data_IF_656985111275
#
_entry.id   IF_656985111275
#
_cell.length_a   1.000
_cell.length_b   1.000
_cell.length_c   1.000
_cell.angle_alpha   90.00
_cell.angle_beta   90.00
_cell.angle_gamma   90.00
#
_symmetry.space_group_name_H-M   'P 1'
#
loop_
_entity.id
_entity.type
_entity.pdbx_description
1 polymer ?
#
# COMPACT_ATOMS: atom_id res chain seq x y z
N UNK A 1 9.54 -10.14 8.93
CA UNK A 1 8.09 -9.40 8.48
C UNK A 1 7.80 -8.86 7.64
N UNK A 2 6.96 -8.92 6.97
CA UNK A 2 6.68 -8.42 5.58
C UNK A 2 6.68 -6.99 5.63
N UNK A 3 7.45 -6.20 5.14
CA UNK A 3 6.78 -4.38 5.19
C UNK A 3 7.13 -3.79 3.39
N UNK A 4 6.26 -3.18 3.10
CA UNK A 4 6.66 -2.15 2.49
C UNK A 4 7.36 -0.85 2.05
N UNK A 5 7.97 0.13 1.12
CA UNK A 5 9.01 0.48 1.13
C UNK A 5 7.97 2.32 0.85
N UNK A 6 8.14 3.04 1.48
CA UNK A 6 7.14 4.19 1.19
C UNK A 6 7.72 5.68 0.10
N UNK A 7 8.82 5.42 -0.09
CA UNK A 7 9.81 6.85 -0.73
C UNK A 7 10.37 5.91 -1.70
N UNK A 8 10.48 6.49 -2.87
CA UNK A 8 12.00 5.40 -3.72
C UNK A 8 13.21 6.22 -2.77
N UNK A 9 14.03 5.28 -2.86
CA UNK A 9 15.48 5.29 -1.87
C UNK A 9 16.81 4.96 -2.60
N UNK A 10 16.60 3.47 -3.24
CA UNK A 10 17.43 2.88 -4.20
C UNK A 10 16.90 2.61 -5.84
N UNK A 11 16.73 3.18 -6.63
CA UNK A 11 15.90 2.92 -7.56
C UNK A 11 16.73 2.12 -8.34
N UNK A 12 18.03 1.90 -8.50
CA UNK A 12 18.65 1.00 -9.01
C UNK A 12 18.68 -0.36 -8.64
N UNK A 13 18.67 -0.43 -7.14
CA UNK A 13 18.31 -1.57 -6.16
C UNK A 13 16.75 -1.93 -6.10
N UNK A 14 15.58 -1.12 -7.12
CA UNK A 14 14.69 -1.77 -6.82
C UNK A 14 13.84 -1.14 -5.55
N UNK A 15 14.46 -0.72 -4.45
CA UNK A 15 14.03 -0.31 -3.64
C UNK A 15 13.28 1.67 -3.42
N UNK A 16 11.90 1.09 -4.41
CA UNK A 16 10.93 1.97 -4.57
C UNK A 16 10.14 2.06 -4.10
N UNK A 17 9.26 3.20 -4.32
CA UNK A 17 7.55 2.97 -3.07
C UNK A 17 6.66 2.34 -3.72
N UNK A 18 6.48 1.52 -2.83
CA UNK A 18 5.16 0.32 -3.16
C UNK A 18 5.59 -0.88 -3.02
N UNK A 19 7.06 -1.09 -3.63
CA UNK A 19 7.81 -2.01 -2.73
C UNK A 19 8.08 -3.00 -1.75
N UNK A 20 7.83 -4.66 -1.92
CA UNK A 20 7.53 -4.77 -1.15
C UNK A 20 8.94 -5.71 -0.20
N UNK A 21 9.21 -6.07 0.89
CA UNK A 21 10.61 -6.71 1.18
C UNK A 21 10.02 -7.87 2.67
N UNK A 22 10.90 -8.28 2.60
CA UNK A 22 10.98 -8.65 4.57
C UNK A 22 11.89 -8.22 5.01
N UNK A 23 11.43 -7.64 6.30
CA UNK A 23 12.31 -6.57 7.34
C UNK A 23 12.89 -8.14 8.13
N UNK A 24 14.52 -7.78 7.39
CA UNK A 24 15.51 -9.30 7.99
C UNK A 24 15.88 -8.90 9.76
N UNK A 25 16.40 -7.34 9.75
CA UNK A 25 16.94 -7.21 11.18
C UNK A 25 16.70 -5.33 10.84
N UNK A 26 17.13 -5.25 12.58
CA UNK A 26 16.85 -3.77 12.98
C UNK A 26 18.18 -3.04 13.45
N UNK A 27 18.95 -1.80 12.82
CA UNK A 27 20.40 -1.30 13.31
C UNK A 27 19.77 -0.77 14.72
N UNK A 28 19.82 -1.06 15.78
CA UNK A 28 19.38 -0.31 17.13
C UNK A 28 20.34 1.21 17.19
N UNK A 29 19.74 2.03 17.44
CA UNK A 29 20.41 3.06 18.10
C UNK A 29 21.38 3.29 19.50
N UNK A 30 22.59 2.74 19.60
CA UNK A 30 23.48 2.92 20.59
C UNK A 30 23.21 3.67 21.86
N UNK A 31 22.57 5.02 21.41
CA UNK A 31 22.23 6.25 22.20
C UNK A 31 21.06 6.12 22.94
N UNK A 32 20.18 4.79 22.30
CA UNK A 32 18.94 4.48 23.26
C UNK A 32 19.02 3.11 23.65
N UNK A 33 19.74 2.53 24.25
CA UNK A 33 19.79 0.82 24.85
C UNK A 33 18.39 0.34 24.66
N UNK A 34 18.73 -1.01 24.09
CA UNK A 34 17.70 -2.14 24.27
C UNK A 34 17.39 -2.79 25.55
N UNK A 35 16.53 -2.97 26.07
CA UNK A 35 16.09 -3.27 27.55
C UNK A 35 15.38 -5.04 27.36
N UNK A 36 16.22 -6.11 27.88
CA UNK A 36 15.98 -7.62 28.02
C UNK A 36 14.34 -7.80 28.61
N UNK A 37 13.31 -8.34 28.36
CA UNK A 37 11.96 -8.91 28.49
C UNK A 37 11.98 -10.21 28.86
N UNK A 38 12.43 -10.97 28.08
CA UNK A 38 12.55 -12.19 27.69
C UNK A 38 13.32 -13.02 26.28
N UNK A 39 13.87 -13.98 26.42
CA UNK A 39 15.07 -14.74 25.68
C UNK A 39 15.14 -14.32 24.41
N UNK A 40 13.90 -13.81 23.80
CA UNK A 40 13.54 -13.47 22.31
C UNK A 40 13.21 -11.73 22.12
N UNK A 41 12.64 -11.57 23.10
CA UNK A 41 12.22 -9.93 23.33
C UNK A 41 13.03 -8.90 24.34
N UNK A 42 13.72 -8.32 23.12
CA UNK A 42 14.17 -6.76 23.53
C UNK A 42 13.49 -5.65 22.99
N UNK A 43 12.90 -4.56 24.33
CA UNK A 43 12.43 -3.65 23.91
C UNK A 43 13.48 -2.16 23.57
N UNK A 44 13.21 -1.41 22.46
CA UNK A 44 13.97 -0.40 22.63
C UNK A 44 13.04 0.61 22.37
N UNK A 45 13.15 2.09 23.49
CA UNK A 45 12.57 3.27 23.80
C UNK A 45 13.09 4.16 22.72
N UNK A 46 13.91 4.46 22.07
CA UNK A 46 14.55 5.19 20.75
C UNK A 46 13.90 4.39 19.54
N UNK A 47 14.16 5.42 18.70
CA UNK A 47 13.85 4.95 16.42
C UNK A 47 15.17 4.31 16.38
N UNK A 48 15.31 3.29 15.68
CA UNK A 48 16.76 2.54 14.83
C UNK A 48 17.22 3.27 14.44
N UNK A 49 18.54 2.85 13.84
CA UNK A 49 19.37 3.85 12.96
C UNK A 49 18.92 3.35 11.55
N UNK A 50 18.87 2.03 11.19
CA UNK A 50 17.86 1.86 10.09
C UNK A 50 17.14 0.25 10.18
N UNK A 51 17.03 -0.09 9.26
CA UNK A 51 16.34 -1.85 8.63
C UNK A 51 16.87 -2.05 7.60
N UNK A 52 17.52 -3.58 8.06
CA UNK A 52 17.91 -4.23 6.68
C UNK A 52 16.37 -5.12 6.32
N UNK A 53 16.36 -5.14 4.66
CA UNK A 53 15.53 -5.61 4.14
C UNK A 53 16.19 -6.54 3.05
N UNK A 54 15.02 -7.39 2.40
CA UNK A 54 15.47 -8.57 2.00
C UNK A 54 14.38 -8.86 1.03
N UNK A 55 14.94 -8.86 -0.35
CA UNK A 55 13.90 -9.20 -1.27
C UNK A 55 14.42 -11.04 -2.11
N UNK A 56 13.74 -11.15 -2.98
CA UNK A 56 14.02 -12.05 -4.26
C UNK A 56 15.04 -11.82 -5.11
N UNK A 57 14.63 -10.04 -5.27
CA UNK A 57 15.41 -9.54 -6.43
C UNK A 57 17.06 -8.66 -5.77
N UNK A 58 16.89 -9.06 -4.37
CA UNK A 58 18.11 -8.68 -3.52
C UNK A 58 18.83 -9.94 -3.03
N UNK A 59 18.20 -10.95 -3.49
CA UNK A 59 19.13 -12.76 -3.11
C UNK A 59 20.62 -12.34 -3.16
N UNK A 60 20.87 -11.56 -4.65
CA UNK A 60 22.16 -11.94 -5.10
C UNK A 60 23.15 -10.80 -4.84
N UNK A 61 23.10 -9.87 -3.64
CA UNK A 61 22.84 -8.48 -3.62
C UNK A 61 24.13 -8.55 -2.48
N UNK A 62 25.49 -8.49 -2.90
CA UNK A 62 26.63 -8.25 -2.17
C UNK A 62 26.90 -7.12 -1.80
N UNK A 63 26.70 -6.63 -0.71
CA UNK A 63 27.06 -4.98 0.07
C UNK A 63 27.75 -5.55 1.00
N UNK A 64 30.00 -4.46 1.28
CA UNK A 64 30.72 -4.65 1.87
C UNK A 64 29.82 -4.42 3.56
N UNK A 65 30.30 -5.08 4.49
CA UNK A 65 29.52 -5.08 5.42
C UNK A 65 28.22 -5.28 5.68
N UNK A 66 27.36 -5.72 5.20
CA UNK A 66 25.91 -5.85 4.99
C UNK A 66 25.76 -7.79 4.88
N UNK A 67 24.86 -8.20 5.54
CA UNK A 67 24.43 -10.14 5.14
C UNK A 67 24.07 -9.98 3.86
N UNK A 68 24.42 -10.97 2.91
CA UNK A 68 24.64 -10.73 1.54
C UNK A 68 22.50 -10.73 1.57
N UNK A 69 22.63 -10.74 0.45
CA UNK A 69 20.65 -10.39 0.10
C UNK A 69 20.12 -9.27 0.61
N UNK A 70 20.48 -8.45 1.52
CA UNK A 70 20.15 -7.26 2.41
C UNK A 70 20.50 -5.73 1.75
N UNK A 71 19.51 -4.76 2.21
CA UNK A 71 19.83 -3.76 1.53
C UNK A 71 19.63 -2.81 3.14
N UNK A 72 20.19 -1.96 3.72
CA UNK A 72 19.93 -1.02 4.56
C UNK A 72 19.20 0.28 4.00
N UNK A 73 18.16 0.43 4.55
CA UNK A 73 17.32 1.51 4.93
C UNK A 73 17.47 2.74 6.03
N UNK A 74 18.22 3.68 5.72
CA UNK A 74 18.11 4.67 7.26
C UNK A 74 16.98 5.53 7.18
N UNK A 75 16.65 6.16 8.36
CA UNK A 75 15.22 6.96 8.71
C UNK A 75 15.75 8.23 7.60
N UNK A 76 14.49 8.56 7.03
CA UNK A 76 14.64 10.26 6.29
C UNK A 76 13.57 11.31 7.22
N UNK A 77 14.16 12.57 6.78
CA UNK A 77 13.38 13.53 7.91
C UNK A 77 12.28 14.07 6.51
N UNK A 78 11.10 14.45 6.76
CA UNK A 78 10.09 14.78 5.88
C UNK A 78 9.31 16.23 6.58
N UNK A 79 9.32 17.23 6.30
CA UNK A 79 8.73 18.28 6.43
C UNK A 79 7.87 18.78 5.95
N UNK A 80 6.47 18.90 6.93
CA UNK A 80 5.45 19.64 6.80
C UNK A 80 5.51 21.28 6.92
N UNK A 81 5.08 21.77 5.29
CA UNK A 81 5.49 23.29 5.28
C UNK A 81 4.40 23.91 4.96
N UNK A 82 3.91 25.15 6.09
CA UNK A 82 2.39 25.75 6.01
C UNK A 82 2.38 26.57 4.46
N UNK A 83 3.81 26.90 3.75
CA UNK A 83 3.74 27.73 2.23
C UNK A 83 3.37 26.30 1.27
N UNK A 84 3.44 25.14 1.45
CA UNK A 84 2.60 23.97 0.92
C UNK A 84 0.97 24.15 1.08
N UNK A 85 0.40 24.26 -0.17
CA UNK A 85 -1.01 24.46 0.20
C UNK A 85 -2.36 23.11 0.80
N UNK A 86 -0.82 21.62 0.69
CA UNK A 86 -1.87 20.82 1.70
C UNK A 86 -1.38 20.94 2.70
N UNK A 87 -0.61 21.57 3.91
CA UNK A 87 -0.12 21.79 4.81
C UNK A 87 -0.56 23.33 5.65
N UNK A 88 -1.68 24.18 4.70
CA UNK A 88 -1.80 25.42 5.54
C UNK A 88 -2.61 25.54 6.88
N UNK A 89 -3.16 24.16 7.12
CA UNK A 89 -4.03 23.93 8.67
C UNK A 89 -2.36 23.96 9.76
N UNK A 90 -1.50 23.54 9.08
CA UNK A 90 -0.57 23.80 10.28
C UNK A 90 0.02 25.18 10.42
N UNK A 91 0.22 25.53 12.15
CA UNK A 91 0.79 26.92 12.59
C UNK A 91 2.16 26.77 12.28
N UNK A 92 3.18 26.23 11.65
CA UNK A 92 4.32 25.91 11.78
C UNK A 92 4.82 24.80 10.85
N UNK A 93 6.05 24.97 10.85
CA UNK A 93 7.12 23.59 10.02
C UNK A 93 7.11 22.71 11.07
N UNK A 94 6.72 21.79 10.60
CA UNK A 94 6.87 20.47 11.35
C UNK A 94 7.67 19.64 10.72
N UNK A 95 8.77 18.66 11.49
CA UNK A 95 9.25 17.74 10.54
C UNK A 95 9.51 16.78 11.49
N UNK A 96 9.23 15.21 10.94
CA UNK A 96 9.33 14.05 11.38
C UNK A 96 10.48 13.40 10.62
N UNK A 97 10.84 12.65 11.45
CA UNK A 97 12.24 11.24 10.98
C UNK A 97 11.68 10.23 11.29
N UNK A 98 12.12 9.23 11.02
CA UNK A 98 11.27 7.72 10.37
C UNK A 98 11.55 7.23 9.81
N UNK A 99 11.51 5.38 9.73
CA UNK A 99 12.00 5.04 8.66
C UNK A 99 11.20 5.53 7.92
N UNK A 100 11.31 4.89 6.64
CA UNK A 100 10.67 4.60 4.82
C UNK A 100 9.89 3.73 4.64
N UNK A 101 9.29 3.08 5.76
CA UNK A 101 9.41 1.82 5.69
C UNK A 101 7.95 1.64 6.51
N UNK A 102 6.29 0.44 5.89
CA UNK A 102 5.70 0.23 6.96
C UNK A 102 5.39 -0.91 6.99
N UNK A 103 4.81 -1.58 8.04
CA UNK A 103 4.28 -3.27 7.83
C UNK A 103 3.15 -3.54 7.13
N UNK A 104 3.28 -4.45 6.42
CA UNK A 104 2.80 -4.57 4.97
C UNK A 104 1.74 -6.35 5.30
N UNK A 105 1.81 -6.22 6.44
CA UNK A 105 0.34 -7.67 6.85
C UNK A 105 -0.59 -7.15 6.85
N UNK A 106 -1.28 -5.49 7.04
CA UNK A 106 -2.19 -5.10 6.75
C UNK A 106 -2.43 -4.04 5.70
N UNK A 107 -3.04 -3.90 4.89
CA UNK A 107 -3.10 -2.73 3.72
C UNK A 107 -4.43 -2.54 3.45
N UNK A 108 -4.78 -0.90 3.63
CA UNK A 108 -6.15 -0.53 2.30
C UNK A 108 -6.10 -0.72 1.48
N UNK A 109 -7.61 -1.03 1.46
CA UNK A 109 -8.05 -1.27 0.09
C UNK A 109 -7.25 0.00 -0.91
N UNK A 110 -7.21 1.23 -1.20
CA UNK A 110 -6.50 1.84 -1.35
C UNK A 110 -4.99 1.87 -2.13
N UNK A 111 -4.11 1.25 -0.64
CA UNK A 111 -2.66 0.20 -1.10
C UNK A 111 -2.66 -0.99 -1.56
N UNK A 112 -3.65 -1.77 -1.63
CA UNK A 112 -3.79 -3.05 -2.48
C UNK A 112 -4.08 -3.20 -3.71
N UNK A 113 -4.87 -1.97 -4.28
CA UNK A 113 -4.94 -1.48 -5.44
C UNK A 113 -3.34 -1.56 -6.70
N UNK A 114 -4.21 -2.45 -7.55
CA UNK A 114 -3.70 -2.83 -8.40
C UNK A 114 -2.11 -4.30 -8.09
N UNK A 115 -2.68 -5.08 -6.66
CA UNK A 115 -2.08 -6.38 -6.20
C UNK A 115 -2.71 -7.20 -6.53
N UNK A 116 -2.20 -8.26 -6.01
CA UNK A 116 -3.17 -9.47 -6.73
C UNK A 116 -2.02 -10.59 -5.39
N UNK A 117 -3.23 -11.32 -4.64
CA UNK A 117 -2.63 -12.03 -3.36
C UNK A 117 -3.22 -13.50 -3.54
N UNK A 118 -2.76 -14.83 -3.01
CA UNK A 118 -2.85 -15.61 -3.15
C UNK A 118 -3.97 -16.33 -2.29
N UNK A 119 -3.98 -15.34 -0.88
CA UNK A 119 -5.46 -15.24 0.41
C UNK A 119 -4.96 -13.97 0.61
N UNK A 120 -6.32 -13.72 1.49
CA UNK A 120 -6.59 -12.38 1.91
C UNK A 120 -7.71 -12.76 3.01
N UNK A 121 -7.42 -11.55 4.01
CA UNK A 121 -8.44 -11.57 4.74
C UNK A 121 -8.89 -10.07 5.03
N UNK A 122 -10.49 -9.85 4.49
CA UNK A 122 -10.90 -8.77 3.82
C UNK A 122 -12.29 -8.51 5.29
N UNK A 123 -12.18 -7.55 5.29
CA UNK A 123 -13.11 -6.92 6.41
C UNK A 123 -14.17 -5.48 5.52
N UNK A 124 -15.32 -5.94 4.73
CA UNK A 124 -16.08 -5.62 3.52
C UNK A 124 -16.94 -4.32 4.44
N UNK A 125 -16.26 -3.39 5.08
CA UNK A 125 -17.26 -2.58 5.69
C UNK A 125 -16.34 -1.00 5.25
N UNK A 126 -17.48 -0.12 5.69
CA UNK A 126 -17.48 1.29 5.21
C UNK A 126 -15.90 2.08 6.66
N UNK A 127 -15.63 3.35 6.21
CA UNK A 127 -14.38 3.58 7.57
C UNK A 127 -15.24 4.68 8.22
N UNK A 128 -16.47 4.99 8.69
CA UNK A 128 -16.98 5.93 9.25
C UNK A 128 -17.45 4.86 10.04
N UNK A 129 -17.83 5.58 12.05
CA UNK A 129 -18.28 4.37 12.64
C UNK A 129 -19.45 5.69 12.98
N UNK A 130 -21.20 4.79 12.86
CA UNK A 130 -22.09 6.05 13.79
C UNK A 130 -23.01 4.98 14.46
N UNK A 131 -22.91 5.50 15.77
CA UNK A 131 -23.09 4.23 17.30
C UNK A 131 -22.91 3.02 17.00
N UNK A 132 -21.26 2.34 16.92
CA UNK A 132 -20.87 2.01 17.16
C UNK A 132 -21.04 1.33 16.13
N UNK A 133 -21.62 1.30 14.82
CA UNK A 133 -21.99 0.61 13.59
C UNK A 133 -21.08 1.18 13.06
N UNK A 134 -20.13 0.14 12.00
CA UNK A 134 -19.27 0.71 10.35
C UNK A 134 -20.84 1.15 9.82
N UNK A 135 -20.13 2.56 8.74
CA UNK A 135 -20.81 2.77 7.56
C UNK A 135 -20.57 1.49 6.31
N UNK A 136 -21.46 1.50 5.31
CA UNK A 136 -21.44 0.63 4.40
C UNK A 136 -20.43 0.52 3.51
N UNK A 137 -19.52 -0.34 3.11
CA UNK A 137 -18.40 -0.28 2.13
C UNK A 137 -19.43 -0.04 0.90
N UNK A 138 -18.24 1.12 0.52
CA UNK A 138 -18.78 1.78 -0.90
C UNK A 138 -18.36 0.72 -2.52
N UNK A 139 -19.05 0.85 -3.50
CA UNK A 139 -18.70 -0.15 -4.48
C UNK A 139 -17.15 -0.08 -4.57
N UNK A 140 -17.07 0.93 -4.97
CA UNK A 140 -15.49 0.84 -5.57
C UNK A 140 -14.72 0.06 -4.45
N UNK A 141 -14.78 0.42 -3.05
CA UNK A 141 -13.83 0.01 -1.89
C UNK A 141 -14.29 -1.61 -1.96
N UNK A 142 -15.22 -2.34 -2.30
CA UNK A 142 -15.67 -3.97 -2.41
C UNK A 142 -15.54 -4.28 -3.47
N UNK A 143 -15.26 -3.92 -4.66
CA UNK A 143 -14.80 -4.21 -6.39
C UNK A 143 -12.73 -4.45 -5.98
N UNK A 144 -12.68 -3.32 -5.34
CA UNK A 144 -11.03 -3.25 -5.07
C UNK A 144 -10.66 -4.52 -4.19
N UNK A 145 -11.47 -4.15 -3.32
CA UNK A 145 -10.82 -5.33 -2.04
C UNK A 145 -11.27 -7.30 -2.74
N UNK A 146 -12.23 -7.52 -3.21
CA UNK A 146 -12.85 -8.72 -3.66
C UNK A 146 -11.38 -8.91 -4.91
N UNK A 147 -11.23 -8.12 -5.28
CA UNK A 147 -10.48 -8.26 -7.05
C UNK A 147 -8.92 -8.50 -6.56
N UNK A 148 -8.78 -8.31 -5.10
CA UNK A 148 -7.17 -8.62 -4.93
C UNK A 148 -6.81 -10.07 -4.95
N UNK A 149 -7.82 -11.01 -4.85
CA UNK A 149 -7.66 -12.44 -4.44
C UNK A 149 -8.51 -13.03 -6.17
N UNK A 150 -7.14 -14.39 -6.71
CA UNK A 150 -7.76 -14.78 -8.24
C UNK A 150 -8.54 -15.98 -7.64
N UNK A 151 -8.96 -16.37 -6.72
CA UNK A 151 -9.77 -17.63 -5.70
C UNK A 151 -10.62 -17.24 -5.08
N UNK A 152 -11.94 -17.37 -4.56
CA UNK A 152 -12.67 -17.52 -3.97
C UNK A 152 -12.30 -18.30 -3.01
N UNK A 153 -11.57 -19.16 -2.86
CA UNK A 153 -11.18 -19.90 -1.53
C UNK A 153 -9.66 -19.34 -1.03
N UNK A 154 -9.31 -18.44 -1.51
CA UNK A 154 -8.40 -17.84 -0.55
C UNK A 154 -9.12 -16.60 -0.07
N UNK A 155 -10.15 -16.05 -0.38
CA UNK A 155 -10.55 -14.88 0.34
C UNK A 155 -11.21 -15.58 1.86
N UNK A 156 -10.72 -14.90 2.95
CA UNK A 156 -11.43 -15.02 4.18
C UNK A 156 -12.15 -14.03 4.36
N UNK A 157 -13.23 -13.83 5.30
CA UNK A 157 -13.69 -12.69 5.92
C UNK A 157 -13.69 -12.14 7.17
N UNK A 158 -13.09 -10.77 7.72
CA UNK A 158 -12.80 -11.02 9.49
C UNK A 158 -14.50 -10.97 9.88
N UNK A 159 -15.48 -10.82 9.04
CA UNK A 159 -16.71 -10.64 9.70
C UNK A 159 -17.96 -11.14 9.27
N UNK A 160 -19.04 -11.74 9.31
CA UNK A 160 -19.95 -11.53 8.22
C UNK A 160 -20.31 -11.26 7.36
N UNK A 161 -21.11 -11.08 5.61
CA UNK A 161 -21.33 -10.27 4.73
C UNK A 161 -22.66 -9.14 5.63
N UNK A 162 -22.50 -8.01 5.63
CA UNK A 162 -24.51 -7.28 5.72
C UNK A 162 -25.59 -7.56 4.18
N UNK A 163 -26.06 -7.99 4.64
CA UNK A 163 -26.91 -7.14 2.56
C UNK A 163 -26.56 -5.82 2.69
N UNK A 164 -27.05 -4.82 3.32
CA UNK A 164 -26.91 -3.44 3.05
C UNK A 164 -25.13 -3.21 2.23
N UNK A 165 -24.34 -4.08 2.64
CA UNK A 165 -23.21 -3.77 2.09
C UNK A 165 -23.10 -4.06 0.74
N UNK A 166 -23.64 -5.18 -0.16
CA UNK A 166 -23.83 -5.76 -1.01
C UNK A 166 -25.59 -5.25 -2.04
N UNK A 167 -26.12 -5.60 -1.59
CA UNK A 167 -27.92 -5.33 -2.02
C UNK A 167 -27.99 -3.43 -2.14
N UNK A 168 -28.02 -3.36 -3.49
CA UNK A 168 -28.39 -2.02 -3.89
C UNK A 168 -27.19 -1.51 -3.58
N UNK A 169 -25.99 -2.07 -3.74
CA UNK A 169 -24.68 -1.21 -3.68
C UNK A 169 -24.57 -0.75 -5.41
N UNK A 170 -24.31 0.37 -5.86
CA UNK A 170 -24.18 0.69 -7.16
C UNK A 170 -23.00 1.23 -7.64
N UNK A 171 -22.41 1.88 -8.57
CA UNK A 171 -21.39 2.57 -8.80
C UNK A 171 -22.04 3.87 -9.19
N UNK A 172 -21.39 5.04 -8.59
CA UNK A 172 -22.46 6.29 -9.37
C UNK A 172 -22.66 6.30 -10.79
N UNK A 173 -23.69 7.03 -10.84
CA UNK A 173 -23.71 7.38 -12.30
C UNK A 173 -23.45 8.23 -12.63
N UNK A 174 -22.72 9.13 -12.37
CA UNK A 174 -21.64 9.56 -13.39
C UNK A 174 -20.50 8.81 -13.70
N UNK A 175 -20.02 7.62 -13.10
CA UNK A 175 -19.13 6.86 -13.80
C UNK A 175 -19.59 5.91 -14.67
N UNK A 176 -21.16 5.33 -14.54
CA UNK A 176 -21.60 4.49 -15.30
C UNK A 176 -21.96 5.53 -16.92
N UNK A 177 -22.42 6.38 -17.02
CA UNK A 177 -22.78 7.51 -17.86
C UNK A 177 -21.16 7.78 -18.65
N UNK A 178 -20.24 8.07 -17.94
CA UNK A 178 -18.84 7.77 -18.48
C UNK A 178 -18.39 7.13 -19.19
N UNK A 179 -18.22 5.74 -18.37
CA UNK A 179 -17.84 4.69 -18.87
C UNK A 179 -18.62 3.89 -20.50
N UNK A 180 -20.10 4.37 -20.74
CA UNK A 180 -20.84 4.38 -22.25
C UNK A 180 -19.94 5.43 -22.27
N UNK A 181 -20.14 6.30 -22.58
CA UNK A 181 -19.16 7.52 -23.47
C UNK A 181 -18.07 7.15 -24.25
N UNK A 182 -17.09 6.25 -22.74
CA UNK A 182 -15.77 5.76 -23.58
C UNK A 182 -15.97 4.51 -23.93
N UNK A 183 -17.03 3.79 -24.44
CA UNK A 183 -17.55 2.66 -24.89
C UNK A 183 -18.00 2.75 -26.49
N UNK A 184 -18.68 4.00 -26.41
CA UNK A 184 -18.75 4.91 -27.46
C UNK A 184 -18.29 5.49 -28.53
N UNK A 185 -17.00 5.92 -28.03
CA UNK A 185 -15.54 6.90 -28.58
C UNK A 185 -14.64 5.62 -29.02
N UNK A 186 -14.63 4.17 -27.93
CA UNK A 186 -13.99 3.55 -28.73
C UNK A 186 -14.83 2.82 -30.39
N UNK A 187 -15.89 2.30 -30.20
CA UNK A 187 -16.48 2.03 -31.49
C UNK A 187 -16.46 3.11 -32.61
N UNK A 188 -16.46 4.51 -32.52
CA UNK A 188 -16.09 5.11 -33.16
C UNK A 188 -14.44 5.18 -34.10
N UNK A 189 -13.61 5.44 -33.01
CA UNK A 189 -12.12 5.31 -33.31
C UNK A 189 -11.86 4.23 -34.03
N UNK A 190 -12.26 2.68 -33.65
CA UNK A 190 -12.19 1.65 -34.79
C UNK A 190 -12.53 1.73 -35.74
N UNK A 191 -13.81 2.47 -35.99
CA UNK A 191 -14.58 2.52 -37.58
C UNK A 191 -13.68 3.39 -38.51
N UNK A 192 -12.94 4.83 -37.72
CA UNK A 192 -12.43 5.25 -38.65
C UNK A 192 -11.07 4.98 -39.05
N UNK A 193 -10.55 4.02 -37.78
CA UNK A 193 -8.73 3.41 -38.45
C UNK A 193 -9.30 2.48 -39.53
N UNK A 194 -10.41 1.59 -39.39
CA UNK A 194 -10.59 0.86 -40.47
C UNK A 194 -10.81 0.91 -41.56
N UNK A 195 -11.81 2.36 -41.49
CA UNK A 195 -11.89 3.11 -43.36
C UNK A 195 -11.08 3.86 -43.71
N UNK A 196 -9.52 4.04 -42.78
CA UNK A 196 -8.51 4.32 -43.21
C UNK A 196 -7.56 3.52 -43.77
N UNK A 197 -7.62 2.49 -43.24
CA UNK A 197 -6.42 0.99 -43.42
C UNK A 197 -7.23 0.23 -44.95
N UNK A 198 -8.57 0.79 -45.00
CA UNK A 198 -9.08 0.64 -46.82
C UNK A 198 -8.13 0.74 -47.97
N UNK A 199 -6.64 0.88 -48.44
CA UNK A 199 -6.66 1.56 -49.49
C UNK A 199 -5.10 0.92 -49.62
N UNK A 200 -5.23 -0.67 -49.80
CA UNK A 200 -4.38 -1.10 -51.13
C UNK A 200 -5.37 -2.40 -51.16
#
# INVERSE_FOLDING_TARGET
>A
MPVVVNKNAYTGLKVVNGAEFTAADVIPDPKSPGYHLADDVTIHFGPPLGILLESQETKDLAIPALPTGTVLIRPVSHTLDPANSHYRFLSGKCARRGLPVVPAFVLTDYKAQSKTFVEVLLELRGSRMTNGQPSKCDFTSLYVQLSRCRTLQGIKLLSPVRPQDFIGNKLDQNIIDAMQRLTDLAAETRRLFESQQGFA
#
